data_IF_764669596406
#
_entry.id   IF_764669596406
#
_cell.length_a   1.000
_cell.length_b   1.000
_cell.length_c   1.000
_cell.angle_alpha   90.00
_cell.angle_beta   90.00
_cell.angle_gamma   90.00
#
_symmetry.space_group_name_H-M   'P 1'
#
loop_
_entity.id
_entity.type
_entity.pdbx_description
1 polymer ?
#
# COMPACT_ATOMS: atom_id res chain seq x y z
N UNK A 1 2.82 -11.17 -8.75
CA UNK A 1 1.38 -12.34 -7.98
C UNK A 1 0.36 -12.15 -8.68
N UNK A 2 -0.32 -11.02 -8.84
CA UNK A 2 -1.95 -10.58 -9.23
C UNK A 2 -1.71 -11.24 -11.10
N UNK A 3 -0.87 -11.05 -11.68
CA UNK A 3 -0.81 -11.66 -13.41
C UNK A 3 -0.51 -13.37 -12.98
N UNK A 4 0.20 -13.92 -12.33
CA UNK A 4 0.81 -15.37 -11.92
C UNK A 4 -0.59 -16.01 -11.06
N UNK A 5 -1.01 -15.61 -10.53
CA UNK A 5 -2.42 -16.13 -9.39
C UNK A 5 -3.54 -16.19 -10.68
N UNK A 6 -3.68 -14.55 -11.50
CA UNK A 6 -4.68 -15.10 -12.69
C UNK A 6 -4.63 -16.39 -13.77
N UNK A 7 -3.53 -16.56 -14.35
CA UNK A 7 -2.94 -17.34 -15.13
C UNK A 7 -2.60 -18.73 -14.63
N UNK A 8 -2.62 -18.98 -13.02
CA UNK A 8 -2.14 -20.09 -12.73
C UNK A 8 -3.88 -20.76 -12.17
N UNK A 9 -4.82 -19.87 -11.74
CA UNK A 9 -6.30 -19.83 -11.73
C UNK A 9 -7.15 -19.99 -12.54
N UNK A 10 -6.73 -19.40 -14.04
CA UNK A 10 -6.99 -20.08 -15.26
C UNK A 10 -6.88 -21.40 -15.70
N UNK A 11 -5.29 -21.82 -15.48
CA UNK A 11 -4.89 -22.92 -16.08
C UNK A 11 -5.05 -24.15 -14.97
N UNK A 12 -5.42 -24.16 -13.64
CA UNK A 12 -5.91 -25.26 -12.63
C UNK A 12 -7.57 -25.89 -12.89
N UNK A 13 -8.26 -24.22 -12.67
CA UNK A 13 -9.50 -24.63 -12.73
C UNK A 13 -10.25 -24.29 -13.69
N UNK A 14 -10.45 -23.68 -15.20
CA UNK A 14 -10.53 -23.25 -16.64
C UNK A 14 -11.78 -23.11 -16.33
N UNK A 15 -13.04 -24.24 -16.03
CA UNK A 15 -14.44 -23.99 -16.37
C UNK A 15 -15.49 -24.11 -15.13
N UNK A 16 -14.65 -25.17 -13.97
CA UNK A 16 -14.84 -25.27 -12.75
C UNK A 16 -14.66 -24.12 -11.46
N UNK A 17 -14.68 -23.06 -11.88
CA UNK A 17 -14.69 -21.62 -11.02
C UNK A 17 -16.05 -21.51 -10.68
N UNK A 18 -17.03 -21.78 -11.27
CA UNK A 18 -18.40 -21.99 -11.37
C UNK A 18 -19.18 -22.50 -10.31
N UNK A 19 -18.64 -23.42 -9.81
CA UNK A 19 -18.71 -24.55 -8.76
C UNK A 19 -18.41 -24.32 -7.17
N UNK A 20 -17.20 -23.55 -7.36
CA UNK A 20 -16.98 -23.08 -5.86
C UNK A 20 -17.70 -21.73 -5.31
N UNK A 21 -19.12 -21.14 -6.54
CA UNK A 21 -19.80 -19.91 -5.87
C UNK A 21 -21.00 -20.39 -5.41
N UNK A 22 -21.22 -21.58 -5.48
CA UNK A 22 -22.77 -21.89 -5.42
C UNK A 22 -22.50 -23.08 -3.82
N UNK A 23 -22.40 -22.39 -2.65
CA UNK A 23 -23.37 -23.12 -1.47
C UNK A 23 -24.80 -23.61 -2.09
N UNK A 24 -24.61 -24.94 -1.60
CA UNK A 24 -25.81 -25.66 -1.53
C UNK A 24 -26.77 -25.04 -0.85
N UNK A 25 -27.70 -24.40 -1.44
CA UNK A 25 -28.99 -23.53 -0.71
C UNK A 25 -29.42 -21.88 -1.58
N UNK A 26 -28.11 -21.37 -1.73
CA UNK A 26 -28.34 -20.00 -2.82
C UNK A 26 -29.47 -20.10 -4.15
N UNK A 27 -31.00 -19.35 -4.28
CA UNK A 27 -31.53 -19.14 -5.16
C UNK A 27 -30.90 -18.64 -6.83
N UNK A 28 -31.13 -19.85 -7.55
CA UNK A 28 -30.23 -19.92 -9.03
C UNK A 28 -30.39 -18.28 -9.49
N UNK A 29 -30.79 -17.74 -9.42
CA UNK A 29 -30.77 -16.00 -9.67
C UNK A 29 -30.17 -15.43 -9.02
N UNK A 30 -29.60 -15.64 -7.67
CA UNK A 30 -28.43 -14.95 -7.47
C UNK A 30 -27.06 -15.34 -7.59
N UNK A 31 -27.02 -16.25 -7.73
CA UNK A 31 -25.67 -16.94 -8.21
C UNK A 31 -24.81 -15.97 -9.17
N UNK A 32 -25.28 -15.64 -9.90
CA UNK A 32 -24.43 -14.66 -11.09
C UNK A 32 -23.69 -13.37 -10.31
N UNK A 33 -24.60 -12.60 -9.61
CA UNK A 33 -24.37 -11.63 -9.10
C UNK A 33 -23.08 -12.08 -7.89
N UNK A 34 -23.29 -13.13 -6.96
CA UNK A 34 -21.94 -13.11 -6.29
C UNK A 34 -21.06 -13.43 -6.85
N UNK A 35 -20.95 -14.28 -7.86
CA UNK A 35 -19.72 -14.52 -8.65
C UNK A 35 -18.99 -13.18 -9.26
N UNK A 36 -20.12 -12.47 -9.85
CA UNK A 36 -19.30 -10.82 -9.93
C UNK A 36 -18.75 -9.86 -9.03
N UNK A 37 -19.19 -9.94 -7.52
CA UNK A 37 -19.00 -8.91 -6.73
C UNK A 37 -17.63 -10.24 -6.08
N UNK A 38 -17.61 -10.88 -6.11
CA UNK A 38 -16.46 -11.89 -5.03
C UNK A 38 -14.96 -11.74 -6.64
N UNK A 39 -15.11 -11.63 -7.79
CA UNK A 39 -14.25 -11.73 -8.78
C UNK A 39 -13.48 -9.83 -8.64
N UNK A 40 -14.87 -8.89 -8.43
CA UNK A 40 -14.17 -7.39 -8.14
C UNK A 40 -13.88 -7.44 -6.79
N UNK A 41 -13.97 -8.41 -5.78
CA UNK A 41 -13.13 -8.43 -4.44
C UNK A 41 -11.60 -9.14 -4.49
N UNK A 42 -11.33 -10.25 -4.90
CA UNK A 42 -9.94 -10.98 -5.73
C UNK A 42 -9.29 -9.95 -6.20
N UNK A 43 -9.73 -8.91 -6.99
CA UNK A 43 -8.77 -7.64 -7.91
C UNK A 43 -8.62 -6.68 -7.51
N UNK A 44 -9.98 -6.26 -6.54
CA UNK A 44 -10.01 -5.32 -5.72
C UNK A 44 -8.76 -5.52 -4.24
N UNK A 45 -8.09 -6.55 -3.52
CA UNK A 45 -7.38 -7.20 -2.56
C UNK A 45 -6.01 -6.88 -3.18
N UNK A 46 -6.30 -7.60 -4.42
CA UNK A 46 -4.50 -7.81 -4.88
C UNK A 46 -3.96 -5.84 -5.44
N UNK A 47 -4.81 -5.42 -5.64
CA UNK A 47 -4.67 -3.74 -5.86
C UNK A 47 -4.56 -3.33 -5.07
N UNK A 48 -4.93 -3.44 -3.46
CA UNK A 48 -4.78 -2.61 -2.26
C UNK A 48 -3.55 -3.05 -1.63
N UNK A 49 -3.29 -3.99 -2.19
CA UNK A 49 -1.51 -4.34 -1.64
C UNK A 49 -0.77 -3.62 -2.11
N UNK A 50 -0.52 -3.33 -3.11
CA UNK A 50 -0.15 -2.88 -4.10
C UNK A 50 0.31 -1.45 -3.76
N UNK A 51 -1.09 -0.70 -3.51
CA UNK A 51 -1.63 0.60 -3.57
C UNK A 51 -0.95 1.39 -1.73
N UNK A 52 -1.33 -0.04 -0.90
CA UNK A 52 -0.71 0.13 -0.05
C UNK A 52 0.69 0.58 0.48
N UNK A 53 1.64 -0.34 0.14
CA UNK A 53 2.62 -0.26 0.03
C UNK A 53 3.20 0.81 -0.66
N UNK A 54 2.94 1.46 -1.64
CA UNK A 54 3.53 2.55 -2.53
C UNK A 54 2.65 3.99 -2.14
N UNK A 55 1.31 4.19 -1.31
CA UNK A 55 0.88 5.16 -0.86
C UNK A 55 2.01 5.10 0.26
N UNK A 56 2.30 4.45 1.32
CA UNK A 56 3.13 4.88 2.61
C UNK A 56 4.88 5.11 2.09
N UNK A 57 5.58 4.45 1.02
CA UNK A 57 6.46 5.13 0.47
C UNK A 57 6.64 6.66 -0.03
N UNK A 58 5.51 7.07 -1.18
CA UNK A 58 5.45 8.12 -1.63
C UNK A 58 4.85 9.67 -0.76
N UNK A 59 4.05 8.66 0.37
CA UNK A 59 3.73 9.83 1.57
C UNK A 59 4.92 10.55 2.52
N UNK A 60 6.00 9.48 2.68
CA UNK A 60 7.17 9.75 3.43
C UNK A 60 8.41 11.09 2.70
N UNK A 61 7.95 10.30 1.43
CA UNK A 61 8.97 11.20 0.31
C UNK A 61 8.52 12.51 -0.36
N UNK A 62 7.04 12.44 0.17
CA UNK A 62 6.35 13.97 0.17
C UNK A 62 6.46 14.65 1.22
N UNK A 63 6.25 14.21 2.11
CA UNK A 63 6.45 15.00 3.57
C UNK A 63 7.88 15.23 3.61
N UNK A 64 9.13 15.02 3.25
CA UNK A 64 10.07 14.66 3.37
C UNK A 64 10.61 16.41 2.44
N UNK A 65 10.02 15.95 1.14
CA UNK A 65 10.32 17.27 0.21
C UNK A 65 9.51 18.92 0.91
N UNK A 66 8.48 18.62 1.25
CA UNK A 66 7.53 19.82 1.66
C UNK A 66 8.38 20.19 3.17
N UNK A 67 8.32 19.68 3.73
CA UNK A 67 9.51 19.63 5.02
C UNK A 67 11.12 20.37 5.10
N UNK A 68 11.53 19.75 3.57
CA UNK A 68 12.99 20.36 3.06
C UNK A 68 12.71 21.98 2.79
N UNK A 69 11.81 22.13 1.96
CA UNK A 69 11.46 23.23 1.06
C UNK A 69 11.37 24.50 2.21
N UNK A 70 10.39 23.99 3.23
CA UNK A 70 10.29 24.87 4.10
C UNK A 70 11.04 25.06 4.90
N UNK A 71 11.93 24.03 5.50
CA UNK A 71 13.37 24.48 6.35
C UNK A 71 14.43 25.23 5.42
N UNK A 72 14.56 25.36 4.26
CA UNK A 72 15.48 25.74 3.53
C UNK A 72 15.15 27.31 3.33
N UNK A 73 14.00 27.78 3.36
CA UNK A 73 13.30 29.36 3.39
C UNK A 73 13.60 29.67 4.94
N UNK A 74 13.47 28.84 5.87
CA UNK A 74 13.98 29.57 6.88
C UNK A 74 15.32 30.20 7.66
N UNK A 75 15.79 29.07 6.61
CA UNK A 75 17.33 28.59 6.86
C UNK A 75 18.06 30.22 5.98
N UNK A 76 17.77 30.86 5.45
CA UNK A 76 17.95 32.22 4.27
C UNK A 76 17.72 33.07 4.84
N UNK A 77 16.57 33.24 6.06
CA UNK A 77 16.10 34.70 6.93
C UNK A 77 16.75 35.31 7.71
N UNK A 78 17.58 34.65 8.30
CA UNK A 78 18.43 34.79 9.88
C UNK A 78 19.62 34.11 10.54
N UNK A 79 20.92 34.60 10.78
CA UNK A 79 21.87 33.31 11.15
C UNK A 79 21.08 32.57 12.15
N UNK A 80 20.34 33.42 13.13
CA UNK A 80 20.13 32.52 14.68
C UNK A 80 19.37 32.03 14.31
N UNK A 81 18.26 31.97 13.48
CA UNK A 81 17.31 31.18 12.96
C UNK A 81 17.50 29.62 12.25
N UNK A 82 19.18 30.12 11.51
CA UNK A 82 19.75 29.11 10.40
C UNK A 82 20.76 28.34 11.70
N UNK A 83 20.66 28.55 12.54
CA UNK A 83 21.51 27.63 14.02
C UNK A 83 20.07 26.86 14.51
N UNK A 84 18.86 27.33 14.68
CA UNK A 84 17.84 26.70 15.27
C UNK A 84 17.52 25.71 14.43
N UNK A 85 17.48 26.14 13.16
CA UNK A 85 16.67 25.12 12.13
C UNK A 85 17.63 23.94 11.76
N UNK A 86 19.13 24.15 12.33
CA UNK A 86 19.90 22.56 11.90
C UNK A 86 19.17 21.34 12.88
N UNK A 87 18.55 21.59 14.40
CA UNK A 87 17.95 20.28 15.00
C UNK A 87 17.04 20.04 14.31
N UNK A 88 15.76 20.30 13.83
CA UNK A 88 15.21 19.60 13.00
C UNK A 88 15.63 19.11 11.52
N UNK A 89 16.02 19.82 10.94
CA UNK A 89 16.81 19.44 9.98
C UNK A 89 17.81 17.87 10.34
N UNK A 90 18.52 17.73 11.48
CA UNK A 90 19.23 16.26 11.75
C UNK A 90 18.25 15.74 12.39
N UNK A 91 17.37 15.86 13.00
CA UNK A 91 16.57 14.59 14.01
C UNK A 91 15.28 14.61 13.45
N UNK A 92 14.44 15.62 12.95
CA UNK A 92 13.26 15.29 11.84
C UNK A 92 13.54 14.36 11.08
N UNK A 93 14.71 14.55 9.87
CA UNK A 93 14.71 13.44 8.42
C UNK A 93 14.78 12.58 9.29
N UNK A 94 15.77 12.26 10.40
CA UNK A 94 16.56 11.22 10.69
C UNK A 94 14.99 10.09 11.19
N UNK A 95 14.51 10.55 11.70
CA UNK A 95 12.82 10.27 12.44
C UNK A 95 12.05 9.68 11.53
N UNK A 96 11.79 11.04 10.06
CA UNK A 96 11.05 10.10 9.27
C UNK A 96 11.56 9.12 8.54
N UNK A 97 12.69 9.02 8.23
CA UNK A 97 13.18 7.97 7.55
C UNK A 97 13.38 6.69 8.15
N UNK A 98 13.94 6.55 9.39
CA UNK A 98 13.62 5.74 10.61
C UNK A 98 12.34 5.22 10.09
N UNK A 99 10.85 5.87 10.32
CA UNK A 99 9.68 5.45 10.42
C UNK A 99 9.38 4.97 9.10
N UNK A 100 9.33 5.58 7.84
CA UNK A 100 9.21 4.88 6.55
C UNK A 100 9.54 3.50 6.19
N UNK A 101 10.98 3.37 7.26
CA UNK A 101 11.70 1.71 6.94
C UNK A 101 10.97 1.13 8.15
N UNK A 102 10.31 1.28 9.24
CA UNK A 102 9.69 0.74 10.05
C UNK A 102 8.32 0.44 9.65
N UNK A 103 7.79 0.98 8.69
CA UNK A 103 6.48 1.06 8.08
C UNK A 103 6.39 -0.18 7.30
N UNK A 104 7.55 0.18 6.27
CA UNK A 104 7.88 -0.89 5.24
C UNK A 104 8.61 -2.19 5.58
N UNK A 105 9.29 -2.39 7.02
CA UNK A 105 9.23 -3.59 7.47
C UNK A 105 8.12 -4.23 8.02
N UNK A 106 7.10 -3.25 8.64
CA UNK A 106 6.13 -4.47 9.30
C UNK A 106 5.42 -4.92 8.24
N UNK A 107 5.05 -4.39 7.31
CA UNK A 107 4.04 -4.20 5.71
C UNK A 107 4.90 -5.48 5.19
N UNK A 108 6.71 -5.48 5.37
CA UNK A 108 7.01 -6.84 4.68
C UNK A 108 7.05 -8.13 4.96
N UNK A 109 6.81 -7.64 6.63
CA UNK A 109 6.55 -9.42 7.78
C UNK A 109 5.15 -9.71 7.50
N UNK A 110 4.52 -8.92 7.73
CA UNK A 110 3.01 -9.00 7.27
C UNK A 110 2.60 -9.84 5.99
N UNK A 111 3.21 -9.88 4.90
CA UNK A 111 3.20 -10.34 3.70
C UNK A 111 4.19 -11.71 3.87
N UNK A 112 5.34 -11.87 4.55
CA UNK A 112 5.71 -13.07 4.49
C UNK A 112 4.90 -14.04 5.71
N UNK A 113 4.19 -13.94 6.26
CA UNK A 113 2.77 -14.26 7.26
C UNK A 113 1.34 -14.53 6.95
N UNK A 114 1.45 -14.95 4.95
CA UNK A 114 0.04 -14.84 4.72
C UNK A 114 0.34 -15.92 3.64
#
# INVERSE_FOLDING_TARGET
>A
IFIGVTILALSIHKVRFFSFFIPSGTPLALVPLLVLIELISYLARAVSLGVRLFANIMAGHTLMKILSTFLFQMFSSSILVAVLTLIPFAYGFTAIIGLEIGVSLSKLTFLKSR
#
